data_IF_599473891960
#
_entry.id   IF_599473891960
#
_cell.length_a   1.000
_cell.length_b   1.000
_cell.length_c   1.000
_cell.angle_alpha   90.00
_cell.angle_beta   90.00
_cell.angle_gamma   90.00
#
_symmetry.space_group_name_H-M   'P 1'
#
loop_
_entity.id
_entity.type
_entity.pdbx_description
1 polymer ?
#
# COMPACT_ATOMS: atom_id res chain seq x y z
N UNK A 1 -11.77 5.40 0.90
CA UNK A 1 -10.48 4.56 1.75
C UNK A 1 -10.82 3.69 2.41
N UNK A 2 -10.20 2.52 2.03
CA UNK A 2 -10.36 0.96 2.73
C UNK A 2 -9.40 0.62 3.43
N UNK A 3 -9.25 0.05 4.72
CA UNK A 3 -8.48 -0.17 4.99
C UNK A 3 -8.08 -2.08 4.75
N UNK A 4 -7.56 -2.24 4.07
CA UNK A 4 -7.54 -3.80 3.12
C UNK A 4 -6.35 -4.42 4.13
N UNK A 5 -5.41 -3.76 4.94
CA UNK A 5 -4.40 -4.76 5.88
C UNK A 5 -3.92 -4.09 6.87
N UNK A 6 -3.72 -4.58 7.75
CA UNK A 6 -2.95 -4.23 9.42
C UNK A 6 -2.36 -4.62 10.31
N UNK A 7 -1.04 -4.94 10.04
CA UNK A 7 -0.34 -5.82 11.32
C UNK A 7 0.10 -4.57 12.09
N UNK A 8 1.19 -5.21 12.96
CA UNK A 8 2.01 -4.71 13.76
C UNK A 8 2.91 -3.83 13.26
N UNK A 9 3.48 -4.46 12.16
CA UNK A 9 4.70 -2.97 11.98
C UNK A 9 4.38 -1.92 10.20
N UNK A 10 2.96 -2.83 9.16
CA UNK A 10 2.63 -1.95 8.65
C UNK A 10 1.08 -1.96 7.95
N UNK A 11 0.93 -1.04 7.78
CA UNK A 11 -0.47 -1.16 7.49
C UNK A 11 -0.60 -0.08 5.60
N UNK A 12 -1.66 -0.61 4.78
CA UNK A 12 -2.30 -0.99 3.60
C UNK A 12 -3.74 -0.43 3.50
N UNK A 13 -3.98 1.28 3.11
CA UNK A 13 -5.53 1.43 2.56
C UNK A 13 -5.18 1.34 1.42
N UNK A 14 -6.56 0.83 1.01
CA UNK A 14 -6.61 1.28 -0.76
C UNK A 14 -7.78 2.42 -0.42
N UNK A 15 -7.36 3.29 -1.71
CA UNK A 15 -8.80 4.11 -2.53
C UNK A 15 -9.36 3.60 -3.56
N UNK A 16 -10.52 3.64 -3.25
CA UNK A 16 -10.61 3.45 -4.76
C UNK A 16 -10.93 4.62 -6.03
N UNK A 17 -11.10 3.54 -7.41
CA UNK A 17 -11.21 5.00 -8.19
C UNK A 17 -12.22 5.99 -8.16
N UNK A 18 -11.51 7.25 -8.77
CA UNK A 18 -12.12 8.15 -7.90
C UNK A 18 -11.02 9.18 -9.63
N UNK A 19 -12.35 9.11 -10.73
CA UNK A 19 -12.02 9.73 -12.03
C UNK A 19 -12.11 11.62 -11.76
N UNK A 20 -12.28 11.86 -10.86
CA UNK A 20 -11.79 13.54 -10.12
C UNK A 20 -10.59 13.92 -9.72
N UNK A 21 -9.81 12.68 -9.50
CA UNK A 21 -8.33 12.61 -8.99
C UNK A 21 -7.92 12.00 -9.95
N UNK A 22 -7.15 12.64 -10.43
CA UNK A 22 -6.03 12.07 -11.89
C UNK A 22 -5.33 11.05 -11.02
N UNK A 23 -4.57 11.42 -9.69
CA UNK A 23 -3.75 10.13 -8.85
C UNK A 23 -4.58 8.72 -8.87
N UNK A 24 -6.10 9.38 -9.06
CA UNK A 24 -7.02 7.83 -8.02
C UNK A 24 -7.61 7.54 -9.72
N UNK A 25 -7.48 7.61 -10.89
CA UNK A 25 -8.14 7.25 -11.97
C UNK A 25 -8.08 6.02 -12.01
N UNK A 26 -6.96 5.25 -11.42
CA UNK A 26 -7.08 3.62 -11.22
C UNK A 26 -7.43 3.14 -10.34
N UNK A 27 -7.63 4.06 -9.00
CA UNK A 27 -7.00 3.39 -7.74
C UNK A 27 -5.53 4.36 -7.22
N UNK A 28 -5.77 3.67 -6.02
CA UNK A 28 -4.97 4.12 -5.40
C UNK A 28 -4.21 3.24 -3.94
N UNK A 29 -3.45 2.82 -3.55
CA UNK A 29 -2.74 2.99 -2.29
C UNK A 29 -1.77 3.14 -1.46
N UNK A 30 -1.94 3.36 -0.68
CA UNK A 30 -0.83 4.19 0.65
C UNK A 30 -0.37 2.76 1.96
N UNK A 31 0.83 2.95 1.87
CA UNK A 31 1.61 1.66 2.22
C UNK A 31 2.07 2.66 3.60
N UNK A 32 1.78 2.43 4.99
CA UNK A 32 2.26 3.15 5.60
C UNK A 32 3.11 1.95 6.88
N UNK A 33 4.63 2.62 6.83
CA UNK A 33 5.22 1.76 7.77
C UNK A 33 5.02 2.53 9.47
N UNK A 34 4.38 1.69 10.30
CA UNK A 34 4.78 2.17 11.46
C UNK A 34 6.24 2.42 12.58
N UNK A 35 6.69 1.58 12.06
CA UNK A 35 7.85 1.16 13.18
C UNK A 35 8.78 2.83 12.39
N UNK A 36 9.04 3.19 11.43
CA UNK A 36 9.61 4.29 10.97
C UNK A 36 9.04 5.34 10.51
N UNK A 37 7.51 5.30 10.59
CA UNK A 37 6.91 6.52 10.71
C UNK A 37 6.36 6.97 9.58
N UNK A 38 6.75 5.95 8.08
CA UNK A 38 7.11 6.66 6.83
C UNK A 38 5.98 6.36 6.25
N UNK A 39 5.78 6.34 4.87
CA UNK A 39 4.15 6.48 4.07
C UNK A 39 4.86 6.71 2.92
N UNK A 40 4.62 5.80 1.36
CA UNK A 40 3.79 5.80 0.40
C UNK A 40 2.64 5.83 -0.30
N UNK A 41 2.25 6.53 -1.27
CA UNK A 41 1.37 6.61 -1.65
C UNK A 41 1.88 6.07 -3.16
N UNK A 42 0.81 5.00 -3.63
CA UNK A 42 0.78 4.46 -5.09
C UNK A 42 -0.29 4.68 -5.90
N UNK A 43 0.13 5.46 -6.79
CA UNK A 43 -1.19 6.07 -7.52
C UNK A 43 -0.98 5.81 -9.22
N UNK A 44 -1.69 5.38 -10.02
CA UNK A 44 -1.81 5.48 -11.74
C UNK A 44 -1.73 4.15 -11.71
N UNK A 45 -0.15 3.75 -12.84
CA UNK A 45 0.35 2.83 -12.87
C UNK A 45 1.10 1.90 -11.73
N UNK A 46 1.62 2.56 -10.90
CA UNK A 46 1.98 2.35 -9.92
C UNK A 46 0.59 1.34 -8.60
N UNK A 47 -0.39 1.92 -8.78
CA UNK A 47 -1.77 1.11 -8.14
C UNK A 47 -2.23 -0.10 -8.90
N UNK A 48 -1.94 -0.12 -10.61
CA UNK A 48 -2.17 -1.08 -10.91
C UNK A 48 -1.21 -2.16 -10.70
N UNK A 49 0.10 -2.31 -10.90
CA UNK A 49 1.00 -3.20 -10.80
C UNK A 49 0.71 -3.52 -9.32
N UNK A 50 0.65 -2.94 -8.29
CA UNK A 50 0.45 -3.06 -6.73
C UNK A 50 -0.36 -4.19 -6.50
N UNK A 51 -1.79 -3.89 -7.12
CA UNK A 51 -2.85 -4.41 -6.89
C UNK A 51 -3.03 -5.94 -8.27
N UNK A 52 -1.91 -5.95 -9.18
CA UNK A 52 -1.62 -7.58 -9.51
C UNK A 52 -0.78 -8.00 -8.70
N UNK A 53 0.07 -7.28 -7.87
CA UNK A 53 1.09 -7.84 -6.79
C UNK A 53 0.39 -8.59 -6.07
N UNK A 54 -0.44 -8.21 -4.95
CA UNK A 54 -1.57 -8.43 -4.12
C UNK A 54 -2.50 -9.46 -4.46
N UNK A 55 -2.83 -9.03 -5.23
CA UNK A 55 -3.80 -10.44 -6.20
C UNK A 55 -2.59 -11.82 -5.68
N UNK A 56 -1.28 -11.86 -6.50
CA UNK A 56 -0.97 -12.81 -6.89
C UNK A 56 -0.70 -13.26 -5.33
N UNK A 57 -0.13 -12.29 -4.48
CA UNK A 57 0.26 -12.53 -3.10
C UNK A 57 -0.94 -13.34 -2.14
N UNK A 58 -2.29 -12.75 -2.39
CA UNK A 58 -3.42 -12.99 -1.91
C UNK A 58 -3.74 -14.73 -2.69
N UNK A 59 -3.24 -14.99 -3.67
CA UNK A 59 -3.84 -15.87 -4.37
C UNK A 59 -3.21 -17.71 -3.48
N UNK A 60 -2.17 -16.90 -2.89
CA UNK A 60 -0.71 -18.04 -2.09
C UNK A 60 -1.59 -18.12 -0.91
N UNK A 61 -2.11 -17.42 -0.29
CA UNK A 61 -2.70 -17.44 1.06
C UNK A 61 -1.45 -16.97 2.21
N UNK A 62 -1.31 -15.90 2.14
CA UNK A 62 -0.21 -15.62 2.19
C UNK A 62 0.25 -15.49 4.20
N UNK A 63 1.28 -15.47 4.44
CA UNK A 63 1.08 -15.11 6.08
C UNK A 63 1.40 -13.63 6.39
N UNK A 64 0.76 -13.28 7.43
CA UNK A 64 1.47 -11.80 8.33
C UNK A 64 2.64 -11.04 7.51
N UNK A 65 4.01 -12.72 8.16
CA UNK A 65 5.27 -12.24 8.15
C UNK A 65 5.42 -12.37 6.56
N UNK A 66 4.81 -12.87 5.64
CA UNK A 66 5.63 -12.35 3.94
C UNK A 66 4.41 -11.64 3.64
N UNK A 67 3.32 -10.76 3.95
CA UNK A 67 2.83 -9.75 3.72
C UNK A 67 4.22 -8.69 4.17
N UNK A 68 4.30 -8.46 5.58
CA UNK A 68 5.37 -7.57 5.82
C UNK A 68 6.86 -7.84 5.20
N UNK A 69 7.31 -8.57 4.58
CA UNK A 69 8.77 -8.87 4.19
C UNK A 69 8.00 -8.19 2.16
N UNK A 70 7.20 -8.67 1.93
CA UNK A 70 6.69 -7.81 0.74
C UNK A 70 6.48 -6.26 1.20
N UNK A 71 6.05 -5.85 2.00
CA UNK A 71 6.25 -4.12 2.46
C UNK A 71 7.18 -3.27 2.79
N UNK A 72 7.70 -4.80 3.23
CA UNK A 72 9.35 -3.88 3.85
C UNK A 72 10.04 -3.72 2.55
N UNK A 73 9.96 -4.32 0.95
CA UNK A 73 10.65 -4.25 -0.31
C UNK A 73 10.45 -2.51 -0.35
N UNK A 74 9.42 -1.94 -0.03
CA UNK A 74 8.98 -0.46 -0.10
C UNK A 74 9.54 0.54 0.74
N UNK A 75 10.72 0.24 2.02
CA UNK A 75 11.09 0.82 2.58
C UNK A 75 11.91 1.61 2.37
N UNK A 76 12.72 1.40 0.96
CA UNK A 76 13.95 2.02 0.40
C UNK A 76 13.01 3.07 -0.55
N UNK A 77 12.10 3.04 -0.68
CA UNK A 77 11.07 4.10 -1.40
C UNK A 77 10.34 4.96 -0.68
N UNK A 78 9.67 4.68 0.58
CA UNK A 78 9.35 5.39 1.55
C UNK A 78 10.23 6.93 1.97
N UNK A 79 9.94 7.69 1.26
CA UNK A 79 10.35 9.18 1.22
C UNK A 79 9.73 9.88 2.06
N UNK A 80 8.34 9.82 2.24
CA UNK A 80 7.20 10.60 2.77
C UNK A 80 7.13 10.33 4.39
N UNK A 81 7.20 11.49 4.93
CA UNK A 81 6.91 10.78 6.86
C UNK A 81 5.37 10.80 6.92
N UNK A 82 5.25 10.28 8.47
CA UNK A 82 3.62 9.45 7.79
C UNK A 82 2.76 11.48 8.53
N UNK A 83 1.80 11.19 7.79
CA UNK A 83 0.91 12.66 8.29
C UNK A 83 -0.17 11.93 8.61
N UNK A 84 -0.25 12.36 9.88
CA UNK A 84 -1.51 11.85 10.68
C UNK A 84 -2.53 12.70 10.26
N UNK A 85 -3.41 11.82 9.32
CA UNK A 85 -4.65 12.26 8.63
C UNK A 85 -5.88 12.11 9.44
#
# INVERSE_FOLDING_TARGET
>A
MQMIYNSDNYCVVEFGVDGQHAMLAAGGYEIVDKNLKREIFLGGELAEHFREDVKKLIASEPTVEEVDDFLGKFDTVMTQPVTMH
#
